data_IF_005739946625
#
_entry.id   IF_005739946625
#
_cell.length_a   1.000
_cell.length_b   1.000
_cell.length_c   1.000
_cell.angle_alpha   90.00
_cell.angle_beta   90.00
_cell.angle_gamma   90.00
#
_symmetry.space_group_name_H-M   'P 1'
#
loop_
_entity.id
_entity.type
_entity.pdbx_description
1 polymer ?
#
# COMPACT_ATOMS: atom_id res chain seq x y z
N UNK A 1 19.29 6.60 -5.63
CA UNK A 1 18.10 6.11 -5.24
C UNK A 1 18.36 5.98 -3.60
N UNK A 2 17.68 6.84 -2.96
CA UNK A 2 17.62 6.16 -1.84
C UNK A 2 16.76 4.96 -1.07
N UNK A 3 17.36 4.21 -0.87
CA UNK A 3 16.80 2.99 0.02
C UNK A 3 15.91 4.05 1.19
N UNK A 4 14.70 4.09 0.95
CA UNK A 4 13.52 3.82 1.95
C UNK A 4 13.47 2.99 2.66
N UNK A 5 13.91 3.79 4.06
CA UNK A 5 14.22 2.63 5.46
C UNK A 5 12.90 1.83 4.84
N UNK A 6 12.98 0.36 5.90
CA UNK A 6 11.89 -0.86 5.74
C UNK A 6 11.35 -0.18 6.76
N UNK A 7 9.24 0.01 6.30
CA UNK A 7 8.70 0.42 7.28
C UNK A 7 7.94 -0.39 8.41
N UNK A 8 7.92 0.04 9.97
CA UNK A 8 7.44 -0.60 10.50
C UNK A 8 6.28 -0.95 10.70
N UNK A 9 5.50 -2.53 10.52
CA UNK A 9 4.32 -3.00 10.23
C UNK A 9 3.17 -2.26 11.39
N UNK A 10 3.48 -1.49 12.60
CA UNK A 10 3.08 -1.29 13.36
C UNK A 10 2.83 0.33 13.24
N UNK A 11 3.87 0.98 12.91
CA UNK A 11 4.03 2.52 11.96
C UNK A 11 3.00 2.85 11.04
N UNK A 12 3.08 1.91 10.05
CA UNK A 12 1.60 1.50 8.63
C UNK A 12 0.65 1.69 9.36
N UNK A 13 -0.09 0.63 10.55
CA UNK A 13 -1.02 0.91 10.96
C UNK A 13 -1.57 1.96 11.81
N UNK A 14 -0.46 2.32 12.48
CA UNK A 14 -0.41 3.73 12.93
C UNK A 14 -0.77 5.17 12.16
N UNK A 15 -0.17 5.30 11.20
CA UNK A 15 -0.61 6.22 10.00
C UNK A 15 -1.76 6.35 9.72
N UNK A 16 -2.34 5.26 9.23
CA UNK A 16 -3.24 4.65 8.49
C UNK A 16 -4.50 5.22 9.28
N UNK A 17 -4.75 4.77 10.68
CA UNK A 17 -5.72 4.94 12.10
C UNK A 17 -5.78 6.44 11.73
N UNK A 18 -5.10 7.31 11.86
CA UNK A 18 -4.87 8.81 11.51
C UNK A 18 -5.39 9.12 10.34
N UNK A 19 -5.66 8.84 9.89
CA UNK A 19 -6.63 9.23 8.31
C UNK A 19 -5.52 9.93 7.24
N UNK A 20 -4.43 9.65 7.73
CA UNK A 20 -3.07 10.01 7.08
C UNK A 20 -2.04 9.08 5.71
N UNK A 21 -2.15 9.21 4.39
CA UNK A 21 -1.02 8.23 3.68
C UNK A 21 0.27 7.94 3.83
N UNK A 22 0.33 6.62 3.86
CA UNK A 22 1.69 6.53 4.14
C UNK A 22 2.46 5.40 2.40
N UNK A 23 3.51 5.98 2.25
CA UNK A 23 4.49 5.62 1.19
C UNK A 23 5.28 4.22 1.49
N UNK A 24 5.20 3.05 0.46
CA UNK A 24 5.75 1.68 0.96
C UNK A 24 5.51 1.41 -0.64
N UNK A 25 7.18 1.30 -0.82
CA UNK A 25 7.47 0.72 -2.18
C UNK A 25 6.89 0.90 -3.30
N UNK A 26 7.19 2.35 -3.58
CA UNK A 26 6.78 3.12 -4.82
C UNK A 26 4.83 3.25 -4.62
N UNK A 27 4.55 2.34 -3.69
CA UNK A 27 2.60 2.70 -3.38
C UNK A 27 2.39 3.66 -2.52
N UNK A 28 1.08 4.29 -2.64
CA UNK A 28 0.57 5.27 -1.53
C UNK A 28 -0.38 4.36 -0.97
N UNK A 29 -0.73 4.08 0.87
CA UNK A 29 -1.55 3.69 1.06
C UNK A 29 -2.44 5.01 1.81
N UNK A 30 -3.96 4.61 2.07
CA UNK A 30 -5.08 5.62 2.74
C UNK A 30 -5.86 4.85 3.12
N UNK A 31 -6.33 5.04 4.17
CA UNK A 31 -7.80 4.42 4.56
C UNK A 31 -8.85 6.24 5.32
N UNK A 32 -9.49 5.93 4.05
CA UNK A 32 -10.99 6.70 4.35
C UNK A 32 -11.90 6.41 4.93
N UNK A 33 -12.54 6.46 6.02
CA UNK A 33 -13.06 6.20 7.39
C UNK A 33 -14.59 5.64 6.76
N UNK A 34 -15.39 5.95 5.35
CA UNK A 34 -16.32 5.77 4.71
C UNK A 34 -16.13 5.01 3.36
N UNK A 35 -15.00 4.89 3.32
CA UNK A 35 -15.00 3.66 1.83
C UNK A 35 -13.52 2.71 2.16
N UNK A 36 -13.04 3.02 3.03
CA UNK A 36 -12.02 1.77 3.23
C UNK A 36 -10.54 2.23 3.00
N UNK A 37 -10.08 1.15 3.36
CA UNK A 37 -8.43 1.02 2.63
C UNK A 37 -8.00 0.91 0.89
N UNK A 38 -7.06 1.85 0.85
CA UNK A 38 -7.04 1.93 -0.62
C UNK A 38 -5.90 2.32 -0.89
N UNK A 39 -4.99 1.42 -1.75
CA UNK A 39 -3.69 1.52 -2.75
C UNK A 39 -3.52 2.23 -3.77
N UNK A 40 -2.59 3.43 -3.99
CA UNK A 40 -2.42 3.75 -5.37
C UNK A 40 -0.87 3.00 -5.67
N UNK A 41 -0.75 2.71 -6.90
CA UNK A 41 0.00 1.82 -7.33
C UNK A 41 1.46 3.04 -7.99
N UNK A 42 2.31 1.84 -8.12
CA UNK A 42 3.69 2.90 -9.16
C UNK A 42 3.11 3.08 -10.31
N UNK A 43 2.02 2.98 -11.18
CA UNK A 43 1.43 3.45 -12.10
C UNK A 43 -0.08 4.24 -12.17
N UNK A 44 -0.22 4.65 -10.87
CA UNK A 44 -1.17 5.65 -10.54
C UNK A 44 -2.82 5.20 -10.39
N UNK A 45 -2.40 3.89 -10.62
CA UNK A 45 -4.16 2.75 -10.63
C UNK A 45 -4.09 2.58 -9.07
N UNK A 46 -5.46 2.74 -8.44
CA UNK A 46 -6.28 2.56 -7.11
C UNK A 46 -6.84 1.50 -7.16
N UNK A 47 -6.44 0.28 -5.67
CA UNK A 47 -7.04 -0.66 -5.65
C UNK A 47 -7.54 -0.72 -4.09
N UNK A 48 -8.59 -1.38 -4.30
CA UNK A 48 -9.29 -1.28 -2.90
C UNK A 48 -8.86 -2.93 -2.38
N UNK A 49 -8.75 -2.70 -0.77
CA UNK A 49 -8.21 -3.89 -0.53
C UNK A 49 -9.18 -4.03 0.90
N UNK A 50 -10.40 -2.91 1.55
CA UNK A 50 -11.22 -3.95 2.37
C UNK A 50 -11.66 -2.45 3.17
N UNK A 51 -12.92 -2.73 4.03
CA UNK A 51 -13.49 -1.87 4.31
C UNK A 51 -12.49 -1.03 5.76
N UNK A 52 -11.64 -2.64 6.69
CA UNK A 52 -11.40 -1.82 8.03
C UNK A 52 -9.79 -1.49 7.93
N UNK A 53 -9.57 -1.29 8.54
CA UNK A 53 -7.96 -1.13 8.59
C UNK A 53 -7.43 -2.55 8.66
N UNK A 54 -5.76 -2.33 8.56
CA UNK A 54 -5.46 -4.35 8.49
C UNK A 54 -4.72 -3.90 9.62
N UNK A 55 -4.75 -5.20 10.27
CA UNK A 55 -4.39 -5.75 11.78
C UNK A 55 -2.70 -5.47 11.48
N UNK A 56 -2.03 -5.37 12.18
CA UNK A 56 -0.25 -5.57 12.62
C UNK A 56 0.23 -6.16 11.76
N UNK A 57 -0.44 -8.23 11.51
CA UNK A 57 -0.05 -8.98 11.25
C UNK A 57 0.01 -8.82 8.99
N UNK A 58 -1.37 -8.65 9.34
CA UNK A 58 -1.38 -8.02 7.53
C UNK A 58 -1.11 -7.38 6.99
N UNK A 59 -0.74 -5.91 7.78
CA UNK A 59 0.06 -5.05 6.95
C UNK A 59 1.52 -5.28 7.05
N UNK A 60 2.24 -6.19 7.70
CA UNK A 60 3.50 -6.98 7.56
C UNK A 60 3.59 -8.16 6.56
N UNK A 61 2.59 -8.89 6.11
CA UNK A 61 1.98 -9.19 4.64
C UNK A 61 2.23 -8.32 3.81
N UNK A 62 1.55 -7.20 3.57
CA UNK A 62 1.42 -6.25 2.81
C UNK A 62 3.07 -5.70 2.61
N UNK A 63 3.82 -4.95 3.19
CA UNK A 63 4.96 -4.40 3.72
C UNK A 63 6.55 -6.06 2.56
N UNK A 64 5.67 -6.94 3.76
CA UNK A 64 6.45 -8.21 2.56
C UNK A 64 6.30 -8.01 1.25
N UNK A 65 5.11 -8.90 1.05
CA UNK A 65 4.74 -8.53 -0.69
C UNK A 65 5.46 -7.46 -1.49
N UNK A 66 5.24 -6.32 -0.73
CA UNK A 66 5.77 -5.12 -1.61
C UNK A 66 7.42 -4.86 -1.62
N UNK A 67 8.27 -5.37 -0.70
CA UNK A 67 9.71 -5.50 -0.31
C UNK A 67 10.19 -6.75 -1.63
N UNK A 68 9.20 -7.78 -1.96
CA UNK A 68 9.56 -9.10 -3.15
C UNK A 68 9.08 -8.38 -4.60
N UNK A 69 8.59 -6.83 -4.21
CA UNK A 69 8.18 -6.60 -5.85
C UNK A 69 6.85 -6.95 -6.22
N UNK A 70 5.96 -7.15 -5.25
CA UNK A 70 4.33 -7.32 -5.45
C UNK A 70 3.96 -6.09 -6.10
N UNK A 71 3.27 -5.99 -6.93
CA UNK A 71 2.33 -4.58 -7.59
C UNK A 71 0.98 -5.09 -7.36
N UNK A 72 0.49 -4.31 -6.84
CA UNK A 72 -1.19 -4.42 -6.15
C UNK A 72 -1.87 -3.98 -6.71
N UNK A 73 -2.90 -3.90 -7.56
CA UNK A 73 -3.90 -3.17 -8.55
C UNK A 73 -3.57 -3.64 -10.07
N UNK A 74 -3.99 -2.85 -10.79
CA UNK A 74 -3.53 -3.05 -12.34
C UNK A 74 -2.50 -2.71 -12.60
N UNK A 75 -1.71 -3.65 -13.92
CA UNK A 75 -0.71 -3.55 -13.90
C UNK A 75 -0.75 -3.09 -15.96
N UNK A 76 -0.29 -1.68 -15.99
CA UNK A 76 -0.62 -1.36 -17.48
C UNK A 76 -0.10 -2.59 -18.20
N UNK A 77 -1.15 -2.89 -19.48
CA UNK A 77 -0.24 -4.20 -20.24
C UNK A 77 0.71 -3.23 -21.16
N UNK A 78 2.03 -3.74 -21.51
CA UNK A 78 2.79 -3.30 -22.34
C UNK A 78 2.27 -3.43 -23.80
N UNK A 79 1.20 -2.28 -24.13
CA UNK A 79 0.93 -2.53 -25.64
C UNK A 79 2.29 -2.02 -26.59
N UNK A 80 2.75 -2.97 -27.08
CA UNK A 80 3.88 -3.47 -27.87
C UNK A 80 4.01 -4.64 -28.76
N UNK A 81 3.23 -4.49 -29.70
CA UNK A 81 3.15 -5.34 -31.00
C UNK A 81 3.46 -4.54 -32.14
#
# INVERSE_FOLDING_TARGET
MNASQPIDPHEFVRVLAAGRSIDACAHTFVHIDDEGLWCRNPHGLDAYFGRALPSVDYAREILVALSRGTVFGAVPRRTGD
#
